data_IF_040729400149
#
_entry.id   IF_040729400149
#
_cell.length_a   1.000
_cell.length_b   1.000
_cell.length_c   1.000
_cell.angle_alpha   90.00
_cell.angle_beta   90.00
_cell.angle_gamma   90.00
#
_symmetry.space_group_name_H-M   'P 1'
#
loop_
_entity.id
_entity.type
_entity.pdbx_description
1 polymer ?
#
# COMPACT_ATOMS: atom_id res chain seq x y z
N UNK A 1 12.42 -0.23 -35.83
CA UNK A 1 12.55 -0.75 -34.56
C UNK A 1 11.48 -1.38 -34.00
N UNK A 2 10.82 -2.58 -34.06
CA UNK A 2 9.49 -3.00 -33.59
C UNK A 2 10.11 -3.74 -32.47
N UNK A 3 9.25 -2.74 -31.40
CA UNK A 3 8.90 -3.07 -29.97
C UNK A 3 7.78 -4.80 -30.26
N UNK A 4 8.88 -5.40 -29.52
CA UNK A 4 7.92 -6.53 -29.01
C UNK A 4 6.63 -6.72 -27.86
N UNK A 5 5.90 -6.55 -28.08
CA UNK A 5 4.56 -6.07 -26.97
C UNK A 5 5.12 -6.68 -25.39
N UNK A 6 5.25 -6.17 -24.01
CA UNK A 6 4.91 -6.62 -22.86
C UNK A 6 4.41 -7.47 -22.55
N UNK A 7 4.49 -8.44 -21.89
CA UNK A 7 3.95 -9.79 -21.67
C UNK A 7 2.49 -9.36 -21.03
N UNK A 8 1.48 -9.81 -21.61
CA UNK A 8 -0.18 -9.43 -21.07
C UNK A 8 -0.79 -10.16 -22.04
N UNK A 9 -2.30 -9.67 -22.06
CA UNK A 9 -3.50 -10.01 -22.51
C UNK A 9 -3.68 -9.18 -23.77
N UNK A 10 -3.92 -10.21 -24.99
CA UNK A 10 -3.88 -8.92 -26.14
C UNK A 10 -5.17 -9.70 -27.02
N UNK A 11 -5.75 -8.91 -27.74
CA UNK A 11 -6.92 -9.42 -28.94
C UNK A 11 -6.62 -10.71 -29.51
N UNK A 12 -7.45 -11.92 -29.79
CA UNK A 12 -7.16 -12.94 -30.52
C UNK A 12 -7.42 -12.93 -31.77
N UNK A 13 -6.59 -12.70 -32.85
CA UNK A 13 -6.96 -12.69 -34.09
C UNK A 13 -7.93 -13.64 -34.58
N UNK A 14 -7.86 -15.14 -33.91
CA UNK A 14 -8.17 -16.34 -33.99
C UNK A 14 -9.89 -16.41 -33.43
N UNK A 15 -10.44 -15.55 -32.48
CA UNK A 15 -11.50 -15.43 -31.82
C UNK A 15 -12.47 -14.74 -31.15
N UNK A 16 -13.09 -14.81 -30.88
CA UNK A 16 -13.74 -13.50 -29.73
C UNK A 16 -13.47 -13.66 -28.37
N UNK A 17 -12.23 -13.50 -27.99
CA UNK A 17 -11.41 -13.55 -26.89
C UNK A 17 -9.73 -12.34 -26.90
N UNK A 18 -9.14 -12.57 -25.92
CA UNK A 18 -7.82 -12.65 -25.52
C UNK A 18 -6.64 -13.94 -25.37
N UNK A 19 -5.61 -13.23 -25.78
CA UNK A 19 -5.15 -14.73 -25.72
C UNK A 19 -3.55 -14.30 -25.00
N UNK A 20 -2.90 -14.73 -24.15
CA UNK A 20 -1.82 -14.52 -23.48
C UNK A 20 -0.37 -14.49 -24.10
N UNK A 21 0.32 -13.30 -23.91
CA UNK A 21 1.47 -13.31 -24.45
C UNK A 21 2.39 -13.09 -23.62
N UNK A 22 3.82 -14.12 -23.91
CA UNK A 22 4.67 -14.58 -22.46
C UNK A 22 5.67 -13.33 -23.03
N UNK A 23 5.96 -12.51 -23.41
CA UNK A 23 6.98 -11.82 -23.93
C UNK A 23 7.67 -12.57 -25.32
N UNK A 24 7.65 -13.77 -25.50
CA UNK A 24 8.55 -14.44 -26.34
C UNK A 24 7.56 -15.35 -27.27
N UNK A 25 6.22 -15.88 -26.73
CA UNK A 25 5.32 -16.55 -27.83
C UNK A 25 3.93 -16.00 -26.95
N UNK A 26 2.85 -16.68 -27.91
CA UNK A 26 1.66 -16.75 -27.77
C UNK A 26 1.30 -18.16 -26.88
N UNK A 27 0.74 -18.00 -25.80
CA UNK A 27 0.45 -19.31 -25.11
C UNK A 27 -0.95 -19.52 -24.98
N UNK A 28 -1.02 -21.09 -24.45
CA UNK A 28 -2.44 -21.48 -25.44
C UNK A 28 -3.84 -20.67 -24.06
N UNK A 29 -3.37 -19.85 -23.55
CA UNK A 29 -4.43 -19.51 -22.42
C UNK A 29 -4.64 -18.07 -23.10
N UNK A 30 -6.61 -19.10 -23.49
CA UNK A 30 -7.64 -17.38 -23.44
C UNK A 30 -8.53 -17.12 -22.82
N UNK A 31 -8.86 -16.05 -22.58
CA UNK A 31 -9.81 -15.42 -21.69
C UNK A 31 -11.45 -14.79 -23.00
N UNK A 32 -12.14 -15.23 -22.34
CA UNK A 32 -13.82 -14.87 -22.80
C UNK A 32 -13.34 -12.98 -23.23
N UNK A 33 -13.69 -12.20 -24.06
CA UNK A 33 -12.90 -11.08 -24.33
C UNK A 33 -14.03 -10.19 -23.18
N UNK A 34 -13.98 -9.64 -22.46
CA UNK A 34 -14.41 -8.09 -21.81
C UNK A 34 -14.93 -6.85 -22.95
N UNK A 35 -16.20 -7.06 -22.89
CA UNK A 35 -16.60 -5.76 -23.93
C UNK A 35 -16.05 -4.33 -23.45
N UNK A 36 -15.00 -3.77 -23.65
CA UNK A 36 -14.71 -2.30 -23.49
C UNK A 36 -15.07 -1.66 -25.11
N UNK A 37 -15.72 -0.42 -24.85
CA UNK A 37 -16.43 0.44 -26.33
C UNK A 37 -14.75 1.15 -26.67
N UNK A 38 -14.47 0.84 -27.72
CA UNK A 38 -13.53 1.14 -28.20
C UNK A 38 -13.91 1.59 -29.55
N UNK A 39 -13.75 2.98 -29.76
CA UNK A 39 -14.01 3.89 -31.23
C UNK A 39 -13.58 3.08 -32.32
N UNK A 40 -14.70 3.18 -33.36
CA UNK A 40 -15.05 1.90 -34.23
C UNK A 40 -14.36 2.35 -35.64
N UNK A 41 -13.77 1.56 -36.46
CA UNK A 41 -12.86 1.48 -37.75
C UNK A 41 -13.53 -0.02 -38.48
N UNK A 42 -13.97 0.61 -39.32
CA UNK A 42 -15.12 -0.23 -40.68
C UNK A 42 -14.15 -1.89 -40.72
N UNK A 43 -14.63 -2.70 -41.11
CA UNK A 43 -14.84 -3.73 -41.51
C UNK A 43 -15.21 -4.44 -43.28
N UNK A 44 -13.87 -4.76 -43.54
CA UNK A 44 -13.67 -5.45 -44.74
C UNK A 44 -13.07 -6.85 -44.80
N UNK A 45 -14.25 -8.05 -45.74
CA UNK A 45 -14.08 -8.99 -46.42
C UNK A 45 -13.09 -10.01 -45.98
N UNK A 46 -13.20 -10.90 -45.70
CA UNK A 46 -13.14 -12.14 -45.97
C UNK A 46 -12.33 -13.21 -46.29
N UNK A 47 -12.91 -14.55 -46.57
CA UNK A 47 -12.11 -15.34 -47.47
C UNK A 47 -11.10 -16.91 -46.56
N UNK A 48 -11.96 -17.61 -46.76
CA UNK A 48 -11.31 -18.81 -46.61
C UNK A 48 -10.33 -19.34 -47.63
N UNK A 49 -9.60 -20.82 -46.88
CA UNK A 49 -8.68 -21.81 -47.09
C UNK A 49 -8.76 -22.87 -46.46
N UNK A 50 -7.93 -23.95 -47.14
CA UNK A 50 -8.05 -25.02 -46.72
C UNK A 50 -6.63 -25.91 -46.75
N UNK A 51 -6.75 -27.25 -45.90
CA UNK A 51 -5.16 -28.45 -46.20
C UNK A 51 -4.71 -28.25 -44.83
N UNK A 52 -3.95 -29.36 -44.15
CA UNK A 52 -4.43 -30.99 -44.87
C UNK A 52 -2.85 -31.91 -44.88
N UNK A 53 -3.22 -33.00 -43.96
CA UNK A 53 -2.37 -33.95 -43.94
C UNK A 53 -1.26 -34.33 -42.72
N UNK A 54 -1.51 -35.63 -42.16
CA UNK A 54 -0.45 -36.63 -41.47
C UNK A 54 0.32 -36.35 -40.53
N UNK A 55 0.58 -37.14 -39.29
CA UNK A 55 0.30 -38.10 -39.20
C UNK A 55 1.29 -38.51 -37.56
N UNK A 56 0.79 -39.47 -36.74
CA UNK A 56 1.98 -40.45 -36.20
C UNK A 56 0.85 -40.94 -34.49
N UNK A 57 0.31 -41.26 -34.72
CA UNK A 57 -0.12 -42.22 -33.43
C UNK A 57 1.03 -42.86 -32.38
N UNK A 58 1.32 -41.46 -31.35
CA UNK A 58 1.82 -41.98 -30.01
C UNK A 58 0.76 -42.86 -29.14
N UNK A 59 0.64 -44.37 -28.89
CA UNK A 59 0.05 -44.67 -28.14
C UNK A 59 0.11 -44.46 -27.05
N UNK A 60 -1.05 -44.01 -26.44
CA UNK A 60 -1.58 -43.92 -24.76
C UNK A 60 -0.83 -45.41 -24.10
N UNK A 61 0.40 -45.20 -23.72
CA UNK A 61 0.87 -46.27 -22.11
C UNK A 61 0.07 -45.96 -21.25
N UNK A 62 -0.29 -44.46 -20.91
CA UNK A 62 -1.10 -44.39 -19.65
C UNK A 62 -2.53 -44.99 -19.29
N UNK A 63 -2.82 -46.05 -20.19
CA UNK A 63 -4.13 -46.45 -19.93
C UNK A 63 -4.21 -47.92 -19.63
N UNK A 64 -2.54 -48.15 -19.27
CA UNK A 64 -2.41 -49.51 -18.63
C UNK A 64 -1.91 -49.88 -17.07
N UNK A 65 -1.57 -48.66 -16.74
CA UNK A 65 -1.79 -48.45 -15.44
C UNK A 65 -2.56 -47.65 -14.28
N UNK A 66 -3.16 -48.31 -14.29
CA UNK A 66 -4.79 -47.92 -12.83
C UNK A 66 -3.84 -48.64 -11.47
N UNK A 67 -3.57 -47.69 -10.62
CA UNK A 67 -3.60 -47.77 -8.92
C UNK A 67 -2.07 -47.66 -9.02
N UNK A 68 -1.55 -46.61 -8.97
CA UNK A 68 -0.78 -45.74 -7.44
C UNK A 68 -1.15 -44.80 -7.66
N UNK A 69 -2.04 -43.93 -7.58
CA UNK A 69 -2.11 -42.74 -6.69
C UNK A 69 -2.06 -42.97 -4.99
N UNK A 70 -1.01 -42.67 -4.01
CA UNK A 70 -0.69 -43.53 -3.19
C UNK A 70 -0.04 -41.84 -2.33
N UNK A 71 -0.76 -41.07 -2.54
CA UNK A 71 -0.83 -40.01 -1.05
C UNK A 71 -1.14 -40.84 -0.06
N UNK A 72 0.17 -41.51 0.53
CA UNK A 72 -0.12 -41.97 2.01
C UNK A 72 0.51 -40.84 2.91
N UNK A 73 0.00 -40.02 3.65
CA UNK A 73 0.28 -39.68 4.76
C UNK A 73 -0.72 -39.44 5.80
N UNK A 74 -0.68 -40.01 7.31
CA UNK A 74 -1.87 -40.72 8.45
C UNK A 74 -0.94 -39.72 9.59
N UNK A 75 -1.64 -38.75 9.87
CA UNK A 75 -2.52 -38.12 11.03
C UNK A 75 -1.81 -37.68 12.16
N UNK A 76 -1.83 -36.84 12.99
CA UNK A 76 -1.67 -36.22 14.12
C UNK A 76 -0.92 -35.99 15.87
N UNK A 77 -0.60 -34.58 15.31
CA UNK A 77 -0.73 -33.95 16.64
C UNK A 77 -0.80 -34.10 17.68
N UNK A 78 0.02 -32.78 18.82
CA UNK A 78 -0.79 -32.57 19.78
C UNK A 78 0.65 -31.56 20.62
N UNK A 79 -0.43 -30.20 20.83
CA UNK A 79 0.03 -29.22 21.83
C UNK A 79 1.09 -29.75 23.05
N UNK A 80 1.54 -28.31 23.40
CA UNK A 80 1.89 -27.89 24.86
C UNK A 80 1.10 -26.41 25.32
N UNK A 81 0.29 -26.02 26.00
CA UNK A 81 -0.62 -24.77 26.62
C UNK A 81 0.42 -23.96 27.85
N UNK A 82 0.34 -22.70 28.27
CA UNK A 82 0.37 -22.11 29.11
C UNK A 82 0.61 -20.41 29.28
N UNK A 83 -0.25 -20.00 29.04
CA UNK A 83 -0.87 -18.89 30.52
C UNK A 83 0.05 -18.08 31.18
N UNK A 84 -0.08 -16.48 31.11
CA UNK A 84 -0.80 -16.23 32.39
C UNK A 84 -0.30 -15.45 33.10
N UNK A 85 -0.05 -13.93 32.92
CA UNK A 85 -0.39 -13.61 34.64
C UNK A 85 0.13 -11.86 34.70
N UNK A 86 -0.96 -11.06 35.32
CA UNK A 86 -1.09 -9.73 34.85
C UNK A 86 -0.64 -9.03 36.49
N UNK A 87 -0.90 -8.08 36.68
CA UNK A 87 -1.70 -7.17 37.70
C UNK A 87 -0.78 -5.89 38.55
N UNK A 88 -1.11 -4.35 38.12
CA UNK A 88 -2.05 -3.73 39.22
C UNK A 88 -0.80 -2.93 39.90
N UNK A 89 -1.36 -1.49 39.68
CA UNK A 89 -1.83 -0.60 40.47
C UNK A 89 -0.84 0.66 41.13
N UNK A 90 -1.72 1.91 40.97
CA UNK A 90 -0.67 3.07 42.32
C UNK A 90 -1.23 3.73 43.00
N UNK A 91 -1.19 5.27 43.97
CA UNK A 91 -2.01 5.73 43.64
C UNK A 91 -1.59 7.36 43.67
N UNK A 92 -2.23 8.13 43.59
CA UNK A 92 -2.49 9.74 43.80
C UNK A 92 -2.27 10.05 45.20
N UNK A 93 -2.71 11.50 45.95
CA UNK A 93 -2.73 12.58 44.93
C UNK A 93 -1.94 13.95 45.49
N UNK A 94 -2.45 15.03 45.17
CA UNK A 94 -3.01 16.03 45.82
C UNK A 94 -1.77 17.37 45.92
N UNK A 95 -2.73 18.87 45.80
CA UNK A 95 -2.71 20.45 46.51
C UNK A 95 -1.82 20.86 45.99
N UNK A 96 -1.77 22.22 45.04
CA UNK A 96 -2.88 22.97 45.44
C UNK A 96 -1.86 24.50 46.29
N UNK A 97 -1.96 25.44 45.66
CA UNK A 97 -1.00 26.95 46.10
C UNK A 97 -1.74 27.91 45.32
N UNK A 98 -3.02 28.64 45.44
CA UNK A 98 -3.47 30.12 45.37
C UNK A 98 -2.47 31.07 45.68
N UNK A 99 -3.05 32.51 45.43
CA UNK A 99 -2.95 33.96 46.21
C UNK A 99 -1.71 34.69 45.46
N UNK A 100 -1.96 36.05 45.28
CA UNK A 100 -2.87 36.64 45.07
C UNK A 100 -2.61 38.59 45.72
N UNK A 101 -2.94 39.42 44.45
CA UNK A 101 -2.79 41.11 45.03
C UNK A 101 -1.08 42.01 45.20
N UNK A 102 -1.35 42.99 44.79
CA UNK A 102 -2.04 44.01 44.37
C UNK A 102 -1.00 45.22 44.50
N UNK A 103 -1.15 46.40 43.05
CA UNK A 103 -1.06 47.85 43.46
C UNK A 103 -0.09 48.04 43.97
N UNK A 104 0.47 48.99 43.25
CA UNK A 104 1.62 50.34 43.83
C UNK A 104 1.22 51.35 42.85
N UNK A 105 0.53 52.38 43.32
CA UNK A 105 0.81 54.10 42.15
C UNK A 105 1.27 55.01 43.07
N UNK A 106 2.14 55.88 42.77
CA UNK A 106 2.77 57.02 43.25
C UNK A 106 2.80 57.98 42.26
N UNK A 107 2.10 59.15 41.98
CA UNK A 107 2.12 60.57 41.25
C UNK A 107 3.47 60.96 41.97
N UNK A 108 3.85 61.93 41.50
CA UNK A 108 5.37 62.94 41.73
C UNK A 108 5.15 64.07 40.92
N UNK A 109 4.57 65.38 40.76
CA UNK A 109 4.51 66.17 40.18
C UNK A 109 6.18 66.73 40.42
N UNK A 110 6.48 67.59 39.45
CA UNK A 110 7.75 68.41 39.89
C UNK A 110 7.28 69.59 38.54
N UNK A 111 7.22 70.91 39.23
CA UNK A 111 7.26 72.27 38.88
C UNK A 111 7.96 73.00 37.60
N UNK A 112 7.54 73.72 37.06
CA UNK A 112 7.54 74.58 36.19
C UNK A 112 7.88 75.65 36.21
N UNK A 113 9.19 75.69 35.19
CA UNK A 113 10.22 77.33 35.21
C UNK A 113 9.57 77.99 33.82
N UNK A 114 8.69 79.08 33.65
CA UNK A 114 8.03 79.79 32.52
C UNK A 114 9.01 80.44 31.88
N UNK A 115 9.90 79.89 30.59
CA UNK A 115 10.55 80.42 29.80
C UNK A 115 8.80 80.32 28.96
N UNK A 116 8.80 81.59 28.16
CA UNK A 116 7.58 81.34 26.93
C UNK A 116 8.29 80.92 25.54
N UNK A 117 8.08 79.68 25.81
CA UNK A 117 7.77 78.77 25.04
C UNK A 117 6.57 79.35 23.89
N UNK A 118 7.23 79.18 22.41
CA UNK A 118 6.23 79.80 21.60
C UNK A 118 5.13 78.65 21.58
N UNK A 119 3.61 78.90 21.68
CA UNK A 119 2.43 78.05 21.23
C UNK A 119 2.88 76.68 20.56
N UNK A 120 2.97 75.18 20.84
CA UNK A 120 3.18 74.31 19.83
C UNK A 120 2.12 74.54 18.50
N UNK A 121 3.02 74.39 17.58
CA UNK A 121 2.17 74.58 15.94
C UNK A 121 1.77 73.29 15.58
N UNK A 122 0.53 73.29 15.45
CA UNK A 122 -0.27 72.09 14.53
C UNK A 122 -0.46 72.67 12.66
N UNK A 123 0.09 72.16 12.03
CA UNK A 123 -0.06 72.98 10.72
C UNK A 123 -0.91 72.46 10.00
N UNK A 124 -1.34 71.24 10.01
CA UNK A 124 -2.21 70.69 9.22
C UNK A 124 -3.68 70.38 10.30
N UNK A 125 -3.54 70.66 11.36
CA UNK A 125 -4.82 71.12 12.26
C UNK A 125 -5.70 69.56 13.19
N UNK A 126 -4.65 68.46 12.84
CA UNK A 126 -4.55 66.95 13.30
C UNK A 126 -5.14 66.82 14.40
N UNK A 127 -4.18 67.54 14.97
CA UNK A 127 -4.79 67.52 16.83
C UNK A 127 -2.98 67.07 17.38
N UNK A 128 -2.04 66.46 16.18
CA UNK A 128 -0.89 66.38 16.93
C UNK A 128 -0.15 67.56 16.56
N UNK A 129 1.27 68.20 17.19
CA UNK A 129 1.42 69.17 17.01
C UNK A 129 2.89 68.80 16.38
N UNK A 130 3.23 69.88 15.61
CA UNK A 130 4.57 69.38 14.66
C UNK A 130 5.49 69.11 14.73
N UNK A 131 5.95 69.15 16.23
CA UNK A 131 7.25 68.42 16.70
C UNK A 131 6.98 66.85 16.96
N UNK A 132 5.97 66.61 17.30
CA UNK A 132 5.25 65.10 17.47
C UNK A 132 4.87 64.12 16.48
N UNK A 133 4.47 64.94 15.24
CA UNK A 133 3.91 64.58 13.93
C UNK A 133 5.05 64.13 13.42
N UNK A 134 4.71 63.05 12.64
CA UNK A 134 5.33 62.44 11.48
C UNK A 134 5.29 63.23 10.29
N UNK A 135 4.29 63.84 10.01
CA UNK A 135 4.05 64.45 8.39
C UNK A 135 2.98 65.94 9.34
N UNK A 136 3.74 66.58 9.66
CA UNK A 136 3.36 68.33 9.90
C UNK A 136 2.45 69.02 8.95
N UNK A 137 2.29 68.49 7.33
CA UNK A 137 1.33 68.94 6.54
C UNK A 137 0.17 68.12 5.92
N UNK A 138 0.49 66.84 6.87
CA UNK A 138 -1.01 65.89 5.67
C UNK A 138 -1.27 65.24 7.54
N UNK A 139 -2.83 66.39 7.76
CA UNK A 139 -3.60 65.17 8.84
C UNK A 139 -3.88 63.82 8.86
N UNK A 140 -3.45 63.15 8.03
CA UNK A 140 -3.93 62.05 7.88
C UNK A 140 -2.60 60.94 7.92
N UNK A 141 -1.21 61.44 8.52
CA UNK A 141 -0.53 60.67 8.60
C UNK A 141 0.56 61.05 9.98
N UNK A 142 0.56 60.46 11.07
CA UNK A 142 0.47 61.43 12.44
C UNK A 142 1.95 60.37 13.09
N UNK A 143 1.62 58.92 12.14
CA UNK A 143 2.73 57.92 12.40
C UNK A 143 3.19 57.14 11.54
N UNK A 144 4.31 56.37 11.87
CA UNK A 144 4.81 55.58 10.80
C UNK A 144 3.61 54.68 10.42
N UNK A 145 3.06 54.51 11.12
CA UNK A 145 1.84 53.39 11.02
C UNK A 145 0.99 53.97 10.10
N UNK A 146 0.66 55.45 10.12
CA UNK A 146 -0.27 55.25 9.50
C UNK A 146 -0.10 55.88 7.84
N UNK A 147 1.44 55.64 7.35
CA UNK A 147 1.70 55.54 5.92
C UNK A 147 1.02 54.12 5.26
N UNK A 148 1.08 54.33 4.17
CA UNK A 148 0.80 53.00 3.40
C UNK A 148 1.68 52.61 2.40
N UNK A 149 2.86 51.74 2.86
CA UNK A 149 3.75 51.90 1.81
C UNK A 149 4.12 51.12 0.27
N UNK A 150 3.01 50.43 0.53
CA UNK A 150 2.63 50.00 -0.77
C UNK A 150 1.52 49.55 -1.86
N UNK A 151 0.71 50.80 -0.76
CA UNK A 151 -0.39 51.53 -1.81
C UNK A 151 -1.61 50.36 -2.00
N UNK A 152 -1.69 49.59 -1.10
CA UNK A 152 -2.98 48.44 -1.22
C UNK A 152 -4.51 49.10 -0.64
N UNK A 153 -4.13 50.81 0.19
CA UNK A 153 -5.36 51.06 1.13
C UNK A 153 -4.88 50.34 2.34
N UNK A 154 -4.16 49.32 2.77
CA UNK A 154 -4.08 49.36 4.44
C UNK A 154 -3.06 50.42 4.75
N UNK A 155 -3.05 50.69 6.39
CA UNK A 155 -2.01 51.20 6.61
C UNK A 155 -1.07 50.25 7.26
N UNK A 156 0.17 50.65 7.51
CA UNK A 156 1.28 50.01 7.65
C UNK A 156 1.34 49.36 9.06
N UNK A 157 0.38 50.12 10.21
CA UNK A 157 0.57 49.45 11.39
C UNK A 157 -1.22 48.54 11.29
N UNK A 158 -1.65 48.38 10.11
CA UNK A 158 -2.97 47.13 10.51
C UNK A 158 -2.73 46.16 9.31
N UNK A 159 -1.58 46.52 8.33
CA UNK A 159 -0.88 45.70 7.56
C UNK A 159 -0.21 44.49 7.74
N UNK A 160 -0.29 43.29 7.46
CA UNK A 160 0.17 41.84 8.13
C UNK A 160 1.78 41.98 7.17
N UNK A 161 1.63 43.11 5.87
CA UNK A 161 3.26 42.89 5.44
C UNK A 161 2.72 44.35 4.34
N UNK A 162 3.46 45.10 5.35
CA UNK A 162 3.38 47.05 4.84
C UNK A 162 4.53 47.11 3.56
N UNK A 163 4.85 45.98 2.52
CA UNK A 163 5.53 46.46 1.23
C UNK A 163 5.15 45.51 0.18
N UNK A 164 4.16 44.88 0.23
CA UNK A 164 3.43 43.74 -0.68
C UNK A 164 2.08 43.74 -0.27
N UNK A 165 1.28 44.91 -1.78
CA UNK A 165 -0.12 45.45 -1.82
C UNK A 165 -0.29 43.77 -1.87
N UNK A 166 -0.15 42.57 -1.72
CA UNK A 166 -1.17 41.49 -1.88
C UNK A 166 -1.27 40.73 -0.55
N UNK A 167 -0.86 41.07 0.39
CA UNK A 167 -0.70 40.54 1.65
C UNK A 167 -0.95 41.46 2.55
N UNK A 168 -2.57 41.84 2.60
CA UNK A 168 -3.02 42.77 3.72
C UNK A 168 -3.50 42.09 5.11
N UNK A 169 -3.56 40.67 4.94
CA UNK A 169 -4.11 39.99 6.17
C UNK A 169 -3.30 38.52 6.25
N UNK A 170 -3.32 37.72 7.50
CA UNK A 170 -2.86 36.70 7.33
C UNK A 170 -3.61 35.38 6.97
N UNK A 171 -5.04 35.47 6.27
CA UNK A 171 -5.79 35.24 5.42
C UNK A 171 -5.07 34.92 3.51
N UNK A 172 -4.49 36.07 3.17
CA UNK A 172 -3.93 36.27 2.45
C UNK A 172 -2.95 35.36 1.69
N UNK A 173 -2.21 34.91 2.84
CA UNK A 173 -0.85 34.30 2.75
C UNK A 173 -0.90 32.42 2.50
N UNK A 174 -0.74 32.65 0.93
CA UNK A 174 -1.17 31.43 0.49
C UNK A 174 0.07 31.16 -0.06
N UNK A 175 1.21 30.24 0.24
CA UNK A 175 2.48 29.69 -0.49
C UNK A 175 2.14 29.06 -1.58
N UNK A 176 1.12 28.17 -1.82
CA UNK A 176 1.04 27.59 -3.02
C UNK A 176 -0.04 27.55 -4.07
N UNK A 177 -0.70 28.67 -3.73
CA UNK A 177 -1.75 29.35 -4.47
C UNK A 177 -3.09 28.19 -4.81
N UNK A 178 -3.28 27.03 -3.51
CA UNK A 178 -4.45 26.07 -3.54
C UNK A 178 -5.47 26.95 -3.63
N UNK A 179 -5.74 28.39 -2.63
CA UNK A 179 -7.05 28.81 -1.71
C UNK A 179 -6.71 28.72 -0.53
N UNK A 180 -6.23 27.96 0.30
CA UNK A 180 -6.24 27.78 1.65
C UNK A 180 -4.99 28.55 2.23
N UNK A 181 -5.30 29.81 2.90
CA UNK A 181 -4.23 30.14 3.75
C UNK A 181 -3.35 29.61 4.42
N UNK A 182 -2.02 29.53 4.77
CA UNK A 182 -1.13 28.78 5.19
C UNK A 182 -1.18 28.25 6.12
N UNK A 183 -1.79 29.01 7.59
CA UNK A 183 -1.91 28.85 8.66
C UNK A 183 -3.27 28.00 9.03
N UNK A 184 -4.33 27.81 7.90
CA UNK A 184 -5.23 26.84 7.74
C UNK A 184 -5.13 25.60 6.75
N UNK A 185 -4.19 25.68 6.34
CA UNK A 185 -3.45 24.75 5.54
C UNK A 185 -2.89 23.76 5.98
N UNK A 186 -2.65 22.24 5.86
CA UNK A 186 -1.55 21.26 6.69
C UNK A 186 -0.21 20.89 5.65
N UNK A 187 -0.78 21.17 4.64
CA UNK A 187 0.35 21.35 3.60
C UNK A 187 0.53 22.66 2.59
N UNK A 188 1.50 23.67 3.67
CA UNK A 188 1.64 24.76 3.26
C UNK A 188 2.30 25.31 1.51
N UNK A 189 2.51 24.32 0.74
CA UNK A 189 3.78 23.84 0.21
C UNK A 189 3.42 22.93 -1.04
N UNK A 190 2.06 22.43 -1.38
CA UNK A 190 1.41 22.04 -2.15
C UNK A 190 -0.04 21.87 -2.06
N UNK A 191 -0.02 22.52 -3.43
CA UNK A 191 -1.15 22.86 -3.96
C UNK A 191 -2.05 22.00 -4.30
N UNK A 192 -1.50 20.78 -4.01
CA UNK A 192 -2.31 19.72 -4.69
C UNK A 192 -3.85 18.89 -3.28
N UNK A 193 -3.10 19.69 -1.71
CA UNK A 193 -3.62 18.92 -0.79
C UNK A 193 -3.65 20.12 0.29
N UNK A 194 -4.34 20.05 1.51
CA UNK A 194 -4.48 21.17 2.04
C UNK A 194 -4.88 20.62 3.48
N UNK A 195 -5.82 19.61 3.71
CA UNK A 195 -6.15 18.89 4.80
C UNK A 195 -5.72 17.28 5.39
N UNK A 196 -5.17 17.72 6.28
CA UNK A 196 -4.66 16.11 7.11
C UNK A 196 -5.33 16.12 8.57
N UNK A 197 -6.69 15.67 8.87
CA UNK A 197 -7.07 15.54 9.79
C UNK A 197 -6.70 15.18 11.16
N UNK A 198 -5.94 14.15 11.33
CA UNK A 198 -5.45 13.47 12.22
C UNK A 198 -3.81 13.85 12.43
N UNK A 199 -3.23 14.15 11.19
CA UNK A 199 -1.70 14.83 11.77
C UNK A 199 -0.41 14.02 11.60
N UNK A 200 -0.84 12.84 10.72
CA UNK A 200 0.26 11.99 10.54
C UNK A 200 0.79 12.42 8.89
N UNK A 201 1.01 13.34 8.75
CA UNK A 201 1.84 13.81 7.36
C UNK A 201 1.11 13.20 5.92
N UNK A 202 -0.11 12.48 5.82
CA UNK A 202 -0.65 12.15 4.57
C UNK A 202 -1.74 12.74 4.72
N UNK A 203 -2.28 13.21 3.25
CA UNK A 203 -3.27 13.51 3.19
C UNK A 203 -4.83 13.03 3.21
N UNK A 204 -5.75 13.92 3.87
CA UNK A 204 -7.13 13.26 3.69
C UNK A 204 -7.65 12.45 2.74
N UNK A 205 -7.08 12.79 1.59
CA UNK A 205 -7.34 12.30 -0.15
C UNK A 205 -6.65 11.01 -0.46
N UNK A 206 -5.74 10.82 0.14
CA UNK A 206 -4.66 9.66 0.16
C UNK A 206 -4.57 8.34 1.16
N UNK A 207 -5.25 9.06 2.60
CA UNK A 207 -5.20 8.28 3.59
C UNK A 207 -6.55 7.58 3.76
N UNK A 208 -6.24 6.18 3.91
CA UNK A 208 -7.48 4.97 4.22
C UNK A 208 -8.13 5.50 5.60
N UNK A 209 -7.23 6.24 6.34
CA UNK A 209 -7.82 6.17 7.74
C UNK A 209 -7.38 7.96 8.37
N UNK A 210 -8.47 8.43 7.85
CA UNK A 210 -7.95 9.86 7.93
C UNK A 210 -8.47 10.56 9.35
N UNK A 211 -8.23 9.96 10.61
CA UNK A 211 -8.71 9.95 11.58
C UNK A 211 -7.97 9.67 12.71
N UNK A 212 -7.23 8.37 12.28
CA UNK A 212 -6.66 7.80 13.10
C UNK A 212 -4.55 7.80 12.98
N UNK A 213 -4.13 8.64 13.16
CA UNK A 213 -2.62 8.76 12.88
C UNK A 213 -1.57 8.06 13.33
N UNK A 214 -2.13 6.34 13.15
CA UNK A 214 -1.31 5.40 13.35
C UNK A 214 -1.06 4.47 11.96
N UNK A 215 -2.06 4.66 11.14
CA UNK A 215 -2.34 4.05 10.05
C UNK A 215 -2.38 4.71 8.75
N UNK A 216 -2.33 4.51 7.35
CA UNK A 216 -2.97 5.46 6.37
C UNK A 216 -2.85 4.31 5.07
N UNK A 217 -2.98 3.39 5.15
CA UNK A 217 -2.52 2.03 4.05
C UNK A 217 -3.54 1.15 4.83
N UNK A 218 -4.92 1.00 3.57
CA UNK A 218 -5.28 -0.05 3.45
C UNK A 218 -5.82 -0.73 1.96
N UNK A 219 -4.60 -1.53 1.71
CA UNK A 219 -4.24 -1.97 0.35
C UNK A 219 -5.63 -2.58 -0.51
N UNK A 220 -6.21 -3.59 0.51
CA UNK A 220 -7.29 -4.12 -0.72
C UNK A 220 -8.85 -3.31 0.56
N UNK A 221 -8.95 -2.32 0.89
CA UNK A 221 -10.10 -1.67 1.76
C UNK A 221 -11.00 -2.48 2.06
N UNK A 222 -10.57 -3.74 3.53
CA UNK A 222 -11.15 -4.33 3.94
C UNK A 222 -11.49 -3.24 5.21
N UNK A 223 -10.75 -2.50 5.84
CA UNK A 223 -11.18 -1.46 7.42
C UNK A 223 -10.24 -2.10 7.72
N UNK A 224 -9.01 -2.68 7.70
CA UNK A 224 -7.88 -3.32 8.50
C UNK A 224 -6.31 -2.98 7.58
N UNK A 225 -6.02 -1.74 8.58
CA UNK A 225 -4.72 -1.38 8.04
C UNK A 225 -3.37 -2.17 7.64
N UNK A 226 -2.59 -2.04 6.66
CA UNK A 226 -1.93 -2.75 6.10
C UNK A 226 -0.79 -3.08 7.18
N UNK A 227 -0.52 -2.65 8.16
CA UNK A 227 0.35 -2.96 9.35
C UNK A 227 -0.14 -4.01 10.28
N UNK A 228 -1.19 -3.83 10.29
CA UNK A 228 -2.39 -4.80 10.97
C UNK A 228 -3.30 -6.01 10.68
N UNK A 229 -2.94 -6.00 9.00
CA UNK A 229 -3.50 -7.15 8.27
C UNK A 229 -2.62 -8.05 7.91
N UNK A 230 -3.10 -9.16 7.85
CA UNK A 230 -2.30 -10.49 7.91
C UNK A 230 -2.74 -10.85 6.31
N UNK A 231 -3.20 -10.16 5.20
CA UNK A 231 -3.19 -10.50 4.27
C UNK A 231 -3.90 -8.88 3.36
N UNK A 232 -2.74 -7.77 3.40
CA UNK A 232 -3.16 -6.61 2.98
C UNK A 232 -3.34 -6.45 1.23
N UNK A 233 -3.88 -7.59 0.52
CA UNK A 233 -3.83 -7.68 -0.93
C UNK A 233 -5.75 -8.49 -0.88
N UNK A 234 -6.28 -8.72 0.04
CA UNK A 234 -6.86 -9.87 0.08
C UNK A 234 -8.04 -9.45 1.53
N UNK A 235 -9.11 -8.82 0.08
CA UNK A 235 -10.23 -7.77 1.07
C UNK A 235 -11.53 -8.85 1.89
N UNK A 236 -11.25 -10.34 1.83
CA UNK A 236 -12.54 -11.52 2.32
C UNK A 236 -11.59 -11.83 3.34
N UNK A 237 -10.62 -11.57 3.86
CA UNK A 237 -9.57 -11.69 5.27
C UNK A 237 -8.47 -10.81 5.61
N UNK A 238 -8.79 -10.60 6.80
CA UNK A 238 -7.71 -10.18 7.56
C UNK A 238 -6.79 -10.34 8.74
N UNK A 239 -7.13 -11.64 9.00
CA UNK A 239 -6.74 -12.05 10.18
C UNK A 239 -6.30 -14.07 9.89
N UNK A 240 -5.13 -14.04 10.96
CA UNK A 240 -5.12 -15.52 10.34
C UNK A 240 -5.77 -16.55 10.91
N UNK A 241 -6.18 -17.53 10.88
CA UNK A 241 -7.23 -18.32 11.65
C UNK A 241 -6.85 -19.49 11.84
N UNK A 242 -6.85 -20.14 13.06
CA UNK A 242 -7.10 -21.18 13.65
C UNK A 242 -6.62 -22.46 12.48
N UNK A 243 -7.69 -22.48 11.64
CA UNK A 243 -7.64 -23.79 10.33
C UNK A 243 -6.43 -23.33 9.80
N UNK A 244 -5.88 -21.94 9.30
CA UNK A 244 -4.79 -21.81 9.13
C UNK A 244 -3.69 -22.17 9.41
N UNK A 245 -3.45 -21.72 11.00
CA UNK A 245 -2.26 -22.54 11.45
C UNK A 245 -2.26 -23.90 11.21
N UNK A 246 -3.92 -24.71 11.40
CA UNK A 246 -3.91 -25.97 11.98
C UNK A 246 -3.20 -26.30 10.18
N UNK A 247 -3.22 -26.55 9.04
CA UNK A 247 -3.00 -26.32 7.69
C UNK A 247 -1.78 -25.99 7.56
N UNK A 248 -0.82 -25.13 8.28
CA UNK A 248 0.62 -25.18 8.29
C UNK A 248 0.73 -26.14 8.95
N UNK A 249 0.86 -26.85 10.31
CA UNK A 249 1.30 -27.40 10.83
C UNK A 249 1.03 -29.34 10.19
N UNK A 250 0.11 -29.24 9.53
CA UNK A 250 -0.09 -30.48 8.65
C UNK A 250 0.59 -30.56 7.35
N UNK A 251 0.92 -29.02 7.03
CA UNK A 251 1.90 -29.07 5.69
C UNK A 251 3.25 -29.42 6.10
N UNK A 252 3.78 -29.28 7.68
CA UNK A 252 4.65 -29.43 7.84
C UNK A 252 4.76 -31.09 8.00
N UNK A 253 3.70 -31.73 8.63
CA UNK A 253 3.84 -33.24 9.17
C UNK A 253 3.88 -34.15 7.72
N UNK A 254 3.31 -33.09 6.85
CA UNK A 254 2.95 -34.22 5.75
C UNK A 254 4.36 -34.35 4.54
N UNK A 255 5.50 -32.82 4.96
CA UNK A 255 6.75 -32.74 4.38
C UNK A 255 7.96 -33.93 5.42
N UNK A 256 7.65 -33.87 6.60
CA UNK A 256 8.39 -35.20 7.46
C UNK A 256 8.31 -36.41 7.25
N UNK A 257 7.21 -36.45 6.55
CA UNK A 257 7.29 -38.33 5.96
C UNK A 257 7.04 -38.58 4.55
N UNK A 258 6.55 -37.60 3.91
CA UNK A 258 6.92 -37.81 2.18
C UNK A 258 7.16 -36.26 1.37
N UNK A 259 7.84 -36.66 0.81
CA UNK A 259 8.16 -35.65 -0.47
C UNK A 259 7.31 -35.10 -1.23
N UNK A 260 6.68 -34.18 -1.22
CA UNK A 260 5.47 -33.25 -1.78
C UNK A 260 6.22 -31.86 -2.97
N UNK A 261 5.78 -31.89 -3.98
CA UNK A 261 5.62 -30.83 -4.65
C UNK A 261 4.60 -29.85 -3.74
N UNK A 262 4.95 -28.33 -4.56
CA UNK A 262 4.08 -27.09 -4.03
C UNK A 262 2.88 -27.12 -4.02
N UNK A 263 2.33 -27.86 -5.25
CA UNK A 263 0.73 -28.37 -5.73
C UNK A 263 0.48 -29.00 -5.04
N UNK A 264 1.34 -30.25 -4.93
CA UNK A 264 0.91 -32.10 -4.54
C UNK A 264 0.27 -31.45 -3.34
N UNK A 265 1.44 -30.81 -2.35
CA UNK A 265 0.88 -30.30 -0.53
C UNK A 265 -0.23 -29.67 -0.68
N UNK A 266 -0.56 -28.82 -1.72
CA UNK A 266 -1.63 -27.79 -1.60
C UNK A 266 -2.54 -28.81 -1.84
N UNK A 267 -2.83 -29.88 -2.98
CA UNK A 267 -4.25 -30.46 -3.38
C UNK A 267 -4.08 -31.60 -2.21
N UNK A 268 -3.03 -31.78 -1.64
CA UNK A 268 -3.27 -33.34 -0.19
C UNK A 268 -3.91 -32.50 0.96
N UNK A 269 -3.64 -31.13 1.32
CA UNK A 269 -4.36 -30.78 2.73
C UNK A 269 -5.58 -29.88 2.14
N UNK A 270 -5.95 -29.55 0.78
CA UNK A 270 -6.97 -29.17 0.51
C UNK A 270 -8.47 -30.10 -0.02
N UNK A 271 -7.69 -31.71 -0.17
CA UNK A 271 -8.22 -32.97 -0.60
C UNK A 271 -9.22 -33.15 0.21
N UNK A 272 -10.49 -33.50 0.67
CA UNK A 272 -11.42 -33.99 0.85
C UNK A 272 -11.17 -35.40 1.27
N UNK A 273 -10.31 -35.96 0.95
CA UNK A 273 -9.90 -37.76 1.48
C UNK A 273 -8.61 -37.25 2.02
N UNK A 274 -7.95 -35.93 1.82
CA UNK A 274 -6.76 -35.70 2.60
C UNK A 274 -7.07 -35.10 3.98
N UNK A 275 -6.70 -33.50 4.30
CA UNK A 275 -7.24 -33.06 5.40
C UNK A 275 -8.56 -31.92 5.18
N UNK A 276 -8.71 -31.57 3.98
CA UNK A 276 -10.27 -31.18 3.99
C UNK A 276 -10.08 -29.75 3.73
N UNK A 277 -9.04 -28.82 4.71
CA UNK A 277 -8.93 -27.49 4.19
C UNK A 277 -9.96 -26.85 3.30
N UNK A 278 -9.44 -25.68 3.54
CA UNK A 278 -10.39 -24.10 2.50
C UNK A 278 -8.76 -24.27 1.07
N UNK A 279 -9.13 -24.44 0.11
CA UNK A 279 -7.75 -24.32 -0.65
C UNK A 279 -7.10 -22.51 -0.85
N UNK A 280 -7.60 -21.62 -0.35
CA UNK A 280 -7.13 -20.54 0.41
C UNK A 280 -6.33 -21.03 1.69
N UNK A 281 -6.99 -21.80 2.56
CA UNK A 281 -6.10 -21.99 3.74
C UNK A 281 -4.91 -22.78 3.60
N UNK A 282 -4.86 -24.12 2.83
CA UNK A 282 -4.27 -24.97 2.14
C UNK A 282 -3.09 -24.35 1.35
N UNK A 283 -3.39 -23.58 0.23
CA UNK A 283 -2.78 -22.85 -0.54
C UNK A 283 -1.18 -21.40 0.89
N UNK A 284 -2.12 -20.49 1.48
CA UNK A 284 -1.54 -19.87 2.38
C UNK A 284 -0.79 -20.59 3.47
N UNK A 285 -1.35 -21.63 3.69
CA UNK A 285 -0.20 -22.45 4.70
C UNK A 285 1.03 -22.94 4.19
N UNK A 286 1.00 -23.43 2.59
CA UNK A 286 1.90 -23.94 1.77
C UNK A 286 3.07 -22.93 1.82
N UNK A 287 2.52 -22.04 1.36
CA UNK A 287 3.20 -20.27 1.22
C UNK A 287 4.01 -19.90 2.12
N UNK A 288 3.65 -20.10 3.95
CA UNK A 288 4.52 -19.93 4.99
C UNK A 288 6.05 -20.79 4.86
N UNK A 289 5.56 -21.88 4.54
CA UNK A 289 6.65 -22.86 4.15
C UNK A 289 8.10 -22.33 3.62
N UNK A 290 9.39 -22.62 4.81
CA UNK A 290 10.86 -22.42 4.53
C UNK A 290 11.52 -23.66 3.37
N UNK A 291 10.38 -24.10 2.05
CA UNK A 291 11.08 -25.02 2.02
C UNK A 291 11.63 -25.33 0.45
N UNK A 292 12.64 -26.30 0.23
CA UNK A 292 13.50 -26.08 -1.19
C UNK A 292 12.73 -27.08 -2.01
N UNK A 293 12.20 -26.76 -2.91
CA UNK A 293 11.11 -27.66 -3.39
C UNK A 293 12.18 -28.03 -4.89
N UNK A 294 12.93 -28.00 -5.10
CA UNK A 294 13.85 -28.53 -5.77
C UNK A 294 14.64 -29.76 -4.80
N UNK A 295 14.65 -29.21 -3.57
CA UNK A 295 15.48 -30.97 -2.49
C UNK A 295 14.30 -31.74 -2.49
N UNK A 296 13.04 -31.29 -2.17
CA UNK A 296 11.73 -32.62 -2.21
C UNK A 296 11.67 -33.08 -3.46
N UNK A 297 11.82 -32.54 -4.79
CA UNK A 297 11.92 -33.34 -6.21
C UNK A 297 13.25 -34.16 -6.30
N UNK A 298 13.94 -34.04 -5.70
CA UNK A 298 15.10 -34.97 -5.68
C UNK A 298 14.74 -35.98 -4.42
N UNK A 299 14.29 -36.25 -3.32
CA UNK A 299 13.56 -36.80 -2.64
C UNK A 299 12.70 -37.28 -3.31
N UNK A 300 11.54 -36.97 -3.92
CA UNK A 300 10.64 -37.84 -4.47
C UNK A 300 11.12 -38.43 -5.60
N UNK A 301 12.27 -38.06 -6.34
CA UNK A 301 12.80 -38.89 -7.41
C UNK A 301 13.48 -40.33 -6.89
N UNK A 302 13.84 -40.08 -5.59
CA UNK A 302 14.84 -40.93 -5.48
C UNK A 302 13.64 -41.95 -4.74
N UNK A 303 12.52 -41.84 -4.25
CA UNK A 303 11.68 -42.62 -3.78
C UNK A 303 11.03 -43.45 -5.25
N UNK A 304 10.71 -42.45 -6.08
CA UNK A 304 10.50 -43.69 -7.10
C UNK A 304 11.32 -43.99 -7.76
N UNK A 305 12.46 -44.23 -7.50
CA UNK A 305 13.35 -45.09 -8.36
C UNK A 305 13.76 -46.34 -7.49
N UNK A 306 13.33 -46.22 -5.85
CA UNK A 306 13.64 -47.45 -5.00
C UNK A 306 12.35 -48.02 -5.25
N UNK A 307 11.26 -47.85 -5.68
CA UNK A 307 10.08 -48.30 -5.85
C UNK A 307 10.77 -48.99 -7.55
N UNK A 308 10.82 -48.76 -8.46
CA UNK A 308 10.83 -48.94 -10.33
C UNK A 308 11.54 -48.36 -10.17
N UNK A 309 12.20 -48.91 -11.67
CA UNK A 309 13.42 -48.82 -12.76
C UNK A 309 12.86 -47.54 -13.48
N UNK A 310 13.12 -46.15 -14.00
CA UNK A 310 13.03 -45.65 -14.71
C UNK A 310 14.19 -44.90 -15.54
N UNK A 311 13.81 -44.22 -16.95
CA UNK A 311 14.66 -43.67 -18.24
C UNK A 311 14.59 -42.29 -17.18
N UNK A 312 15.76 -41.86 -17.87
CA UNK A 312 16.33 -40.10 -17.62
C UNK A 312 14.41 -39.12 -17.60
N UNK A 313 14.27 -39.35 -18.71
CA UNK A 313 12.64 -38.34 -19.64
C UNK A 313 11.66 -39.09 -18.87
N UNK A 314 11.64 -40.17 -18.29
CA UNK A 314 10.40 -40.98 -18.01
C UNK A 314 10.37 -41.00 -16.45
N UNK A 315 11.62 -40.60 -15.69
CA UNK A 315 11.35 -40.17 -14.55
C UNK A 315 11.31 -38.43 -14.08
N UNK A 316 11.41 -37.75 -15.28
CA UNK A 316 11.37 -36.17 -15.41
C UNK A 316 9.52 -35.95 -15.80
N UNK A 317 9.25 -36.93 -16.73
CA UNK A 317 7.53 -36.60 -17.02
C UNK A 317 7.06 -36.95 -15.43
N UNK A 318 7.20 -37.81 -15.19
CA UNK A 318 6.66 -38.77 -13.88
C UNK A 318 6.53 -37.44 -12.68
N UNK A 319 7.44 -37.05 -12.52
CA UNK A 319 7.98 -36.00 -11.33
C UNK A 319 6.86 -34.82 -11.91
N UNK A 320 6.67 -34.44 -13.06
CA UNK A 320 5.91 -33.59 -13.56
C UNK A 320 4.55 -33.81 -13.87
N UNK A 321 4.66 -34.64 -13.98
CA UNK A 321 2.91 -35.23 -14.49
C UNK A 321 1.96 -34.60 -13.79
N UNK A 322 0.89 -33.95 -14.07
CA UNK A 322 -0.46 -33.18 -13.32
C UNK A 322 -0.89 -34.77 -12.93
N UNK A 323 -0.43 -35.38 -12.39
CA UNK A 323 -1.33 -36.66 -12.46
C UNK A 323 -0.11 -37.48 -11.76
N UNK A 324 0.88 -37.00 -11.44
CA UNK A 324 2.16 -37.57 -11.13
C UNK A 324 2.78 -36.46 -9.41
N UNK A 325 3.67 -36.27 -9.58
CA UNK A 325 3.79 -35.64 -8.05
C UNK A 325 3.87 -34.24 -8.54
N UNK A 326 3.35 -34.06 -9.88
CA UNK A 326 3.36 -32.19 -9.95
C UNK A 326 4.32 -31.19 -9.81
N UNK A 327 6.04 -31.68 -10.01
CA UNK A 327 6.78 -30.92 -9.55
C UNK A 327 6.71 -29.72 -11.03
N UNK A 328 7.20 -28.35 -11.18
CA UNK A 328 7.67 -27.88 -12.25
C UNK A 328 8.86 -28.28 -12.79
N UNK A 329 8.43 -28.14 -14.36
CA UNK A 329 9.40 -29.11 -14.94
C UNK A 329 11.15 -29.17 -14.56
N UNK A 330 11.66 -27.73 -14.16
CA UNK A 330 12.48 -27.13 -14.00
C UNK A 330 12.91 -28.08 -12.62
N UNK A 331 12.30 -28.14 -11.24
CA UNK A 331 12.59 -29.05 -10.23
C UNK A 331 12.88 -30.23 -10.53
N UNK A 332 11.50 -30.80 -11.75
CA UNK A 332 12.00 -31.83 -11.62
C UNK A 332 13.17 -32.44 -12.76
N UNK A 333 13.57 -31.70 -13.74
CA UNK A 333 14.86 -31.88 -14.60
C UNK A 333 15.92 -31.43 -12.85
N UNK A 334 16.16 -30.73 -12.48
CA UNK A 334 17.16 -30.33 -11.50
C UNK A 334 17.32 -31.68 -10.45
N UNK A 335 16.28 -32.54 -10.05
CA UNK A 335 15.87 -33.58 -9.32
C UNK A 335 17.13 -34.98 -9.84
N UNK A 336 16.43 -35.09 -11.24
CA UNK A 336 16.97 -36.08 -12.16
C UNK A 336 18.46 -35.83 -12.54
N UNK A 337 18.89 -34.62 -12.96
CA UNK A 337 20.20 -34.34 -13.55
C UNK A 337 21.15 -34.64 -11.69
N UNK A 338 20.58 -34.25 -10.53
CA UNK A 338 21.46 -34.09 -9.27
C UNK A 338 21.45 -35.58 -9.01
N UNK A 339 20.38 -36.70 -9.01
CA UNK A 339 20.73 -37.87 -8.88
C UNK A 339 21.60 -38.68 -9.96
N UNK A 340 22.01 -38.15 -10.66
CA UNK A 340 22.86 -38.65 -12.00
C UNK A 340 22.40 -39.49 -12.73
N UNK A 341 20.97 -39.28 -13.22
CA UNK A 341 20.41 -39.86 -14.57
C UNK A 341 20.49 -39.17 -16.06
#
# INVERSE_FOLDING_TARGET
>A
MNATPPPGWYPDNGGNGQRYWDGQQWTEHTAPGRIEPSPGHSSQSGATVRGGATGASQGNWFLRHKVISGVFAFVLLMFIVGTLGSVNEDPSPAAAGTSAEAVGKSDAEISSETETVPEPVDTDGDGVVDADDFRPKNSAIQTRDDLDTDRDGVRDGDDFRPKDPKIQTRDDVDTDDDGVADYKDDFPKNASYSKDTDGDLVPDQLDDFPKDPRFSKDTDNDGVADSKDAFPSDPSRSKVTLAMENALESAQGYLDYSAFSRQGLIDQLSSKYGSGFGLDEATWAVDQLNVDWKEQAVRSAKDYLDFSSFSRQGLIDQLSSPYGAQFTLGEATYAVNKIGL
#
